data_IF_366799039259
#
_entry.id   IF_366799039259
#
_cell.length_a   1.000
_cell.length_b   1.000
_cell.length_c   1.000
_cell.angle_alpha   90.00
_cell.angle_beta   90.00
_cell.angle_gamma   90.00
#
_symmetry.space_group_name_H-M   'P 1'
#
loop_
_entity.id
_entity.type
_entity.pdbx_description
1 polymer ?
#
# COMPACT_ATOMS: atom_id res chain seq x y z
N UNK A 1 39.47 -3.54 -19.38
CA UNK A 1 39.75 -2.57 -20.71
C UNK A 1 39.64 -1.28 -20.26
N UNK A 2 38.32 -0.48 -19.50
CA UNK A 2 38.41 0.81 -19.31
C UNK A 2 39.55 1.95 -18.71
N UNK A 3 40.62 1.19 -17.81
CA UNK A 3 41.81 1.78 -17.34
C UNK A 3 42.86 1.55 -18.10
N UNK A 4 42.68 1.57 -19.63
CA UNK A 4 44.05 1.57 -20.67
C UNK A 4 43.46 2.39 -21.63
N UNK A 5 42.16 3.22 -21.34
CA UNK A 5 41.42 3.88 -22.17
C UNK A 5 41.37 5.65 -21.56
N UNK A 6 41.09 5.39 -20.05
CA UNK A 6 40.59 6.36 -19.50
C UNK A 6 42.05 6.45 -18.57
N UNK A 7 42.16 7.73 -17.71
CA UNK A 7 42.97 7.78 -16.56
C UNK A 7 42.26 6.94 -14.96
N UNK A 8 42.56 6.84 -14.70
CA UNK A 8 42.70 5.44 -13.39
C UNK A 8 41.05 6.52 -12.88
N UNK A 9 41.18 7.36 -12.64
CA UNK A 9 40.21 8.45 -11.75
C UNK A 9 38.83 8.64 -12.29
N UNK A 10 39.34 8.50 -13.92
CA UNK A 10 37.93 8.15 -14.78
C UNK A 10 36.88 6.79 -14.83
N UNK A 11 37.95 5.98 -14.33
CA UNK A 11 37.18 4.85 -14.56
C UNK A 11 36.66 4.34 -12.67
N UNK A 12 37.73 5.25 -11.64
CA UNK A 12 36.77 4.70 -10.75
C UNK A 12 35.40 5.23 -10.55
N UNK A 13 35.31 6.79 -11.20
CA UNK A 13 33.76 7.57 -11.26
C UNK A 13 32.70 6.72 -11.51
N UNK A 14 33.08 6.23 -12.92
CA UNK A 14 32.11 5.43 -13.69
C UNK A 14 32.00 3.70 -12.98
N UNK A 15 32.50 3.63 -12.42
CA UNK A 15 32.62 2.53 -11.58
C UNK A 15 31.23 2.11 -10.90
N UNK A 16 31.88 3.77 -9.73
CA UNK A 16 30.63 3.60 -8.41
C UNK A 16 29.77 4.23 -9.52
N UNK A 17 29.42 5.65 -10.73
CA UNK A 17 28.24 5.99 -11.03
C UNK A 17 27.37 4.54 -11.40
N UNK A 18 27.50 3.43 -11.83
CA UNK A 18 27.36 2.38 -12.37
C UNK A 18 26.57 1.39 -11.12
N UNK A 19 27.13 1.32 -9.87
CA UNK A 19 27.30 0.90 -9.06
C UNK A 19 25.95 1.32 -8.05
N UNK A 20 25.69 2.66 -7.86
CA UNK A 20 24.70 3.80 -7.84
C UNK A 20 23.25 3.42 -8.29
N UNK A 21 23.57 3.02 -9.84
CA UNK A 21 22.83 2.87 -10.54
C UNK A 21 21.67 1.64 -10.10
N UNK A 22 23.01 0.90 -10.55
CA UNK A 22 22.56 -0.85 -10.36
C UNK A 22 21.55 -1.04 -8.50
N UNK A 23 22.36 -0.52 -8.03
CA UNK A 23 22.28 -0.43 -5.92
C UNK A 23 20.26 0.44 -6.14
N UNK A 24 20.09 1.35 -6.91
CA UNK A 24 18.69 2.31 -6.45
C UNK A 24 17.67 1.00 -7.56
N UNK A 25 17.82 0.45 -8.72
CA UNK A 25 17.06 -0.67 -9.18
C UNK A 25 16.99 -1.92 -8.60
N UNK A 26 17.95 -2.24 -7.51
CA UNK A 26 17.92 -3.51 -7.37
C UNK A 26 16.96 -3.13 -5.42
N UNK A 27 17.24 -2.09 -5.00
CA UNK A 27 16.17 -1.56 -3.67
C UNK A 27 14.74 -1.01 -4.48
N UNK A 28 14.77 -0.54 -5.56
CA UNK A 28 13.54 -0.12 -6.34
C UNK A 28 12.08 -1.29 -6.11
N UNK A 29 12.98 -2.91 -6.98
CA UNK A 29 12.87 -4.28 -7.53
C UNK A 29 11.96 -4.96 -5.96
N UNK A 30 12.80 -4.69 -4.68
CA UNK A 30 12.42 -5.37 -3.34
C UNK A 30 10.99 -5.09 -3.09
N UNK A 31 10.18 -4.32 -3.32
CA UNK A 31 9.09 -3.95 -3.00
C UNK A 31 8.10 -4.77 -4.11
N UNK A 32 7.28 -5.27 -3.27
CA UNK A 32 6.16 -5.93 -4.00
C UNK A 32 4.41 -5.61 -3.32
N UNK A 33 3.70 -5.52 -3.86
CA UNK A 33 2.56 -5.29 -3.69
C UNK A 33 1.94 -6.32 -4.05
N UNK A 34 1.01 -7.43 -2.98
CA UNK A 34 0.37 -8.74 -2.96
C UNK A 34 -1.25 -8.46 -3.02
N UNK A 35 -1.89 -8.80 -3.38
CA UNK A 35 -3.21 -9.06 -3.27
C UNK A 35 -3.24 -10.31 -2.50
N UNK A 36 -4.35 -10.07 -1.16
CA UNK A 36 -4.57 -11.30 -0.21
C UNK A 36 -5.76 -12.42 -0.41
N UNK A 37 -6.54 -11.96 -1.68
CA UNK A 37 -7.19 -12.93 -2.43
C UNK A 37 -6.74 -14.26 -3.09
N UNK A 38 -5.64 -14.20 -2.98
CA UNK A 38 -4.72 -14.93 -3.97
C UNK A 38 -4.04 -15.95 -2.88
N UNK A 39 -4.07 -15.71 -2.25
CA UNK A 39 -2.95 -16.36 -0.95
C UNK A 39 -4.27 -17.41 0.32
N UNK A 40 -5.11 -18.76 -0.64
CA UNK A 40 -4.70 -19.55 0.15
C UNK A 40 -3.76 -20.60 0.12
N UNK A 41 -2.74 -20.44 0.84
CA UNK A 41 -2.23 -21.52 1.08
C UNK A 41 -1.97 -21.29 2.43
N UNK A 42 -1.86 -22.84 2.76
CA UNK A 42 -2.93 -23.30 4.16
C UNK A 42 -1.51 -23.08 5.30
N UNK A 43 -0.38 -22.00 5.17
CA UNK A 43 0.68 -21.94 6.26
C UNK A 43 0.38 -20.52 6.66
N UNK A 44 -1.03 -19.61 6.33
CA UNK A 44 -0.96 -18.60 7.06
C UNK A 44 -2.00 -18.48 8.05
N UNK A 45 -0.77 -18.24 9.58
CA UNK A 45 -1.86 -17.71 10.74
C UNK A 45 -3.63 -17.12 10.61
N UNK A 46 -3.53 -16.85 9.66
CA UNK A 46 -4.76 -16.10 9.68
C UNK A 46 -6.05 -16.36 8.86
N UNK A 47 -6.68 -17.39 10.10
CA UNK A 47 -7.70 -18.25 9.51
C UNK A 47 -9.10 -17.21 8.92
N UNK A 48 -8.55 -15.98 9.38
CA UNK A 48 -10.04 -15.23 9.50
C UNK A 48 -10.26 -14.84 8.44
N UNK A 49 -9.13 -14.49 7.22
CA UNK A 49 -9.49 -13.91 5.76
C UNK A 49 -10.32 -14.95 4.84
N UNK A 50 -10.43 -15.99 5.22
CA UNK A 50 -11.44 -16.96 4.69
C UNK A 50 -12.83 -16.38 4.38
N UNK A 51 -13.16 -15.42 5.07
CA UNK A 51 -14.52 -15.00 5.66
C UNK A 51 -14.63 -13.58 5.25
N UNK A 52 -14.32 -12.70 3.98
CA UNK A 52 -14.20 -12.10 4.14
C UNK A 52 -15.29 -11.43 3.26
N UNK A 53 -16.10 -10.16 2.85
CA UNK A 53 -17.31 -10.04 2.26
C UNK A 53 -16.53 -9.74 0.55
N UNK A 54 -16.95 -10.20 -0.40
CA UNK A 54 -16.66 -9.74 -1.93
C UNK A 54 -16.37 -8.33 -1.68
N UNK A 55 -17.23 -7.76 -0.83
CA UNK A 55 -17.17 -6.10 -1.01
C UNK A 55 -15.88 -5.45 -0.35
N UNK A 56 -14.93 -6.41 0.31
CA UNK A 56 -13.98 -6.03 0.99
C UNK A 56 -12.78 -6.50 0.75
N UNK A 57 -11.65 -5.96 -0.04
CA UNK A 57 -10.30 -6.22 -0.24
C UNK A 57 -8.97 -6.22 0.72
N UNK A 58 -8.27 -6.49 0.37
CA UNK A 58 -6.89 -6.44 1.40
C UNK A 58 -5.71 -6.87 0.26
N UNK A 59 -5.17 -5.89 0.48
CA UNK A 59 -3.39 -5.55 -0.28
C UNK A 59 -2.91 -5.42 0.97
N UNK A 60 -1.71 -5.97 0.98
CA UNK A 60 -0.37 -6.07 1.66
C UNK A 60 0.60 -5.20 1.01
N UNK A 61 1.56 -4.18 1.58
CA UNK A 61 2.32 -4.02 0.81
C UNK A 61 3.63 -4.09 1.49
N UNK A 62 4.71 -5.06 1.18
CA UNK A 62 5.61 -5.19 1.65
C UNK A 62 7.01 -4.56 1.23
N UNK A 63 8.15 -4.05 1.71
CA UNK A 63 8.72 -3.23 1.10
C UNK A 63 9.35 -1.83 1.65
N UNK A 64 10.23 -0.96 1.35
CA UNK A 64 9.96 0.35 1.22
C UNK A 64 9.51 0.81 0.45
N UNK A 65 8.57 1.79 0.49
CA UNK A 65 8.14 2.57 -0.50
C UNK A 65 8.34 3.87 -1.15
N UNK A 66 9.23 3.33 -1.97
CA UNK A 66 10.27 4.76 -2.40
C UNK A 66 9.74 5.40 -4.11
N UNK A 67 10.90 5.54 -4.77
CA UNK A 67 10.51 6.04 -6.01
C UNK A 67 10.38 4.73 -7.20
N UNK A 68 9.51 4.32 -7.70
CA UNK A 68 8.99 3.69 -8.52
C UNK A 68 7.64 2.38 -8.22
N UNK A 69 7.23 2.80 -6.77
CA UNK A 69 6.28 2.49 -6.26
C UNK A 69 5.22 3.08 -6.94
N UNK A 70 4.94 3.97 -7.97
CA UNK A 70 3.49 4.17 -8.52
C UNK A 70 3.08 3.31 -9.55
N UNK A 71 3.52 2.75 -10.02
CA UNK A 71 3.22 1.59 -11.25
C UNK A 71 2.82 0.89 -10.86
N UNK A 72 3.02 0.42 -9.65
CA UNK A 72 2.63 -0.83 -8.81
C UNK A 72 1.44 -0.98 -7.73
N UNK A 73 1.46 0.34 -7.79
CA UNK A 73 0.08 0.08 -6.46
C UNK A 73 -1.35 1.03 -7.59
N UNK A 74 -1.00 1.62 -8.91
CA UNK A 74 -1.95 1.35 -10.09
C UNK A 74 -2.09 0.15 -10.28
N UNK A 75 -1.43 -1.11 -10.05
CA UNK A 75 -2.28 -2.19 -10.58
C UNK A 75 -3.27 -2.75 -9.05
N UNK A 76 -3.64 -2.14 -8.66
CA UNK A 76 -4.29 -2.17 -7.26
C UNK A 76 -6.12 -2.24 -8.00
N UNK A 77 -5.90 -3.13 -9.00
CA UNK A 77 -7.41 -3.40 -9.59
C UNK A 77 -8.79 -3.36 -8.37
N UNK A 78 -8.95 -2.17 -8.42
CA UNK A 78 -10.50 -2.21 -7.66
C UNK A 78 -11.85 -3.01 -8.81
N UNK A 79 -12.11 -4.06 -8.07
CA UNK A 79 -13.12 -4.60 -9.02
C UNK A 79 -14.61 -3.99 -8.60
N UNK A 80 -15.65 -3.76 -9.69
CA UNK A 80 -16.67 -3.33 -9.76
C UNK A 80 -17.98 -3.35 -8.39
N UNK A 81 -17.42 -4.61 -7.46
CA UNK A 81 -18.14 -4.96 -5.59
C UNK A 81 -17.09 -4.50 -5.01
N UNK A 82 -16.31 -3.57 -4.91
CA UNK A 82 -15.54 -3.38 -4.09
C UNK A 82 -15.97 -1.74 -3.19
N UNK A 83 -16.03 -2.06 -1.98
CA UNK A 83 -16.58 -0.98 -1.36
C UNK A 83 -15.57 -0.17 0.09
N UNK A 84 -14.74 -1.49 0.44
CA UNK A 84 -13.95 -1.48 1.36
C UNK A 84 -12.20 -1.79 0.93
N UNK A 85 -11.18 -1.38 0.68
CA UNK A 85 -9.76 -1.11 0.20
C UNK A 85 -8.92 -1.32 1.60
N UNK A 86 -8.69 -2.50 2.30
CA UNK A 86 -7.83 -2.54 3.06
C UNK A 86 -6.45 -2.18 2.65
N UNK A 87 -5.03 -1.74 2.93
CA UNK A 87 -3.68 -1.56 2.89
C UNK A 87 -3.24 -2.15 3.78
N UNK A 88 -2.76 -2.98 4.12
CA UNK A 88 -1.28 -3.43 5.35
C UNK A 88 -0.56 -3.14 5.16
N UNK A 89 0.39 -2.62 5.78
CA UNK A 89 1.79 -1.76 6.02
C UNK A 89 2.78 -2.54 6.78
N UNK A 90 2.43 -3.29 7.41
CA UNK A 90 3.31 -4.35 8.10
C UNK A 90 5.00 -4.11 7.85
N UNK A 91 4.74 -4.89 6.45
CA UNK A 91 6.46 -5.25 5.70
C UNK A 91 6.80 -2.79 5.16
N UNK A 92 6.30 -2.46 5.44
CA UNK A 92 6.33 -1.10 5.00
C UNK A 92 7.66 -0.52 5.95
N UNK A 93 9.15 -0.35 5.91
CA UNK A 93 9.74 0.15 6.88
C UNK A 93 9.84 1.74 6.57
N UNK A 94 9.78 2.12 5.70
CA UNK A 94 9.94 4.10 5.34
C UNK A 94 8.98 4.10 4.37
N UNK A 95 8.79 5.58 4.02
CA UNK A 95 7.90 5.99 3.28
C UNK A 95 8.45 6.94 2.83
N UNK A 96 8.99 7.70 1.69
CA UNK A 96 9.02 9.04 1.07
C UNK A 96 8.15 9.92 0.21
N UNK A 97 8.43 10.78 -0.32
CA UNK A 97 7.67 11.82 -0.97
C UNK A 97 6.73 11.26 -2.21
N UNK A 98 7.76 10.03 -2.90
CA UNK A 98 7.22 9.39 -4.30
C UNK A 98 5.85 8.30 -3.42
N UNK A 99 6.55 7.93 -2.43
CA UNK A 99 5.61 6.90 -1.86
C UNK A 99 4.38 7.64 -1.52
N UNK A 100 4.09 8.21 -0.66
CA UNK A 100 3.34 9.44 -0.69
C UNK A 100 2.45 9.88 -1.25
N UNK A 101 2.90 10.05 -2.33
CA UNK A 101 2.38 11.18 -4.28
C UNK A 101 1.11 9.68 -4.25
N UNK A 102 2.01 8.29 -4.07
CA UNK A 102 1.73 6.92 -4.53
C UNK A 102 0.26 6.78 -3.64
N UNK A 103 0.15 6.74 -2.95
CA UNK A 103 -0.63 7.00 -1.65
C UNK A 103 -1.61 8.02 -1.80
N UNK A 104 -1.42 8.73 -1.87
CA UNK A 104 -2.36 9.86 -2.74
C UNK A 104 -3.62 9.62 -3.64
N UNK A 105 -2.72 9.26 -4.69
CA UNK A 105 -3.37 8.77 -6.33
C UNK A 105 -4.29 7.71 -6.44
N UNK A 106 -3.33 6.63 -5.15
CA UNK A 106 -4.63 5.50 -4.25
C UNK A 106 -5.86 6.22 -4.29
N UNK A 107 -5.75 6.75 -3.51
CA UNK A 107 -6.72 7.55 -2.26
C UNK A 107 -7.68 8.01 -3.70
N UNK A 108 -7.12 9.04 -4.31
CA UNK A 108 -8.05 9.94 -5.20
C UNK A 108 -9.04 9.15 -6.21
N UNK A 109 -8.30 7.88 -6.65
CA UNK A 109 -8.77 6.50 -7.63
C UNK A 109 -9.74 5.65 -6.86
N UNK A 110 -9.68 5.68 -5.25
CA UNK A 110 -10.70 5.31 -4.55
C UNK A 110 -12.22 5.88 -4.60
N UNK A 111 -12.05 6.88 -4.15
CA UNK A 111 -12.73 8.50 -4.12
C UNK A 111 -13.97 8.49 -5.49
N UNK A 112 -12.80 8.32 -5.99
CA UNK A 112 -14.06 8.84 -7.86
C UNK A 112 -14.39 6.99 -8.22
N UNK A 113 -14.02 6.21 -7.78
CA UNK A 113 -14.83 4.80 -7.29
C UNK A 113 -15.95 4.30 -6.10
N UNK A 114 -16.10 5.36 -5.37
CA UNK A 114 -16.87 5.33 -4.11
C UNK A 114 -16.14 4.15 -3.34
N UNK A 115 -15.04 3.57 -3.28
CA UNK A 115 -14.48 2.71 -2.81
C UNK A 115 -13.30 3.50 -1.53
N UNK A 116 -13.65 3.15 0.08
CA UNK A 116 -13.30 3.26 1.06
C UNK A 116 -11.99 2.76 1.44
N UNK A 117 -10.86 3.68 1.73
CA UNK A 117 -9.58 3.19 2.24
C UNK A 117 -9.56 2.78 3.66
N UNK A 118 -8.73 2.15 3.92
CA UNK A 118 -8.59 1.92 5.25
C UNK A 118 -7.08 0.81 5.71
N UNK A 119 -6.35 1.55 6.59
CA UNK A 119 -4.98 1.27 6.54
C UNK A 119 -4.68 0.68 7.83
N UNK A 120 -4.00 -0.50 7.95
CA UNK A 120 -3.75 -1.42 8.99
C UNK A 120 -2.16 -1.57 9.11
N UNK A 121 -1.69 -1.45 10.66
CA UNK A 121 -0.29 -2.31 10.75
C UNK A 121 0.45 -0.81 10.26
N UNK A 122 0.33 0.79 10.25
CA UNK A 122 1.27 1.09 9.55
C UNK A 122 2.56 1.57 10.46
N UNK A 123 3.74 1.26 10.34
CA UNK A 123 4.60 1.02 11.21
C UNK A 123 5.29 2.72 11.55
N UNK A 124 5.51 3.08 12.32
CA UNK A 124 5.68 4.43 13.08
C UNK A 124 6.75 5.56 11.92
N UNK A 125 7.34 5.43 11.30
CA UNK A 125 7.85 6.50 10.38
C UNK A 125 6.97 6.24 9.22
N UNK A 126 6.18 5.61 8.51
CA UNK A 126 5.27 5.52 7.13
C UNK A 126 3.68 6.52 8.09
N UNK A 127 3.63 6.03 9.19
CA UNK A 127 2.99 6.96 10.09
C UNK A 127 3.11 8.13 10.07
N UNK A 128 4.25 8.41 10.78
CA UNK A 128 4.85 10.00 10.82
C UNK A 128 4.89 10.65 9.71
N UNK A 129 5.19 10.10 8.02
CA UNK A 129 5.10 10.73 7.02
C UNK A 129 3.70 11.40 6.23
N UNK A 130 2.88 9.86 6.42
CA UNK A 130 1.18 10.32 6.06
C UNK A 130 0.86 11.42 6.89
N UNK A 131 0.73 11.13 8.42
CA UNK A 131 0.61 12.86 9.61
C UNK A 131 0.96 14.04 9.06
N UNK A 132 2.57 14.43 8.62
CA UNK A 132 2.98 15.49 8.36
C UNK A 132 2.26 15.65 6.92
N UNK A 133 2.11 14.98 6.14
CA UNK A 133 1.12 15.57 4.65
C UNK A 133 0.10 15.49 4.36
N UNK A 134 -0.51 15.15 5.73
CA UNK A 134 -1.67 15.63 6.03
C UNK A 134 -2.75 14.51 5.65
N UNK A 135 -2.06 13.34 5.45
CA UNK A 135 -3.10 12.62 4.50
C UNK A 135 -4.03 11.58 5.64
N UNK A 136 -3.56 11.76 6.80
CA UNK A 136 -4.25 11.11 7.81
C UNK A 136 -5.65 11.79 7.81
N UNK A 137 -5.56 13.12 7.95
CA UNK A 137 -6.74 14.22 8.39
C UNK A 137 -7.38 13.94 7.03
N UNK A 138 -6.97 13.69 5.84
CA UNK A 138 -7.75 13.50 4.37
C UNK A 138 -8.60 12.25 4.47
N UNK A 139 -8.33 11.16 5.03
CA UNK A 139 -8.45 9.85 4.85
C UNK A 139 -9.84 9.49 6.39
N UNK A 140 -9.66 9.79 6.94
CA UNK A 140 -9.96 9.93 8.35
C UNK A 140 -9.46 9.02 9.08
N UNK A 141 -8.66 9.87 10.68
CA UNK A 141 -8.14 8.99 11.38
C UNK A 141 -8.66 7.75 12.37
N UNK A 142 -9.84 7.62 11.75
CA UNK A 142 -10.69 6.08 12.75
C UNK A 142 -10.35 5.49 11.22
N UNK A 143 -9.94 5.65 10.25
CA UNK A 143 -9.54 4.35 8.95
C UNK A 143 -7.98 3.69 9.25
N UNK A 144 -7.20 4.13 10.53
CA UNK A 144 -5.90 3.90 10.45
C UNK A 144 -6.23 2.63 11.69
N UNK A 145 -5.77 1.65 11.58
CA UNK A 145 -6.36 0.61 12.36
C UNK A 145 -4.73 -0.49 13.12
N UNK A 146 -4.43 -0.57 14.47
CA UNK A 146 -2.90 -0.92 14.83
C UNK A 146 -2.85 -2.64 13.95
N UNK A 147 -3.56 -3.32 13.50
CA UNK A 147 -3.99 -4.51 12.88
C UNK A 147 -4.62 -4.84 12.00
N UNK A 148 -5.01 -5.98 11.41
CA UNK A 148 -5.45 -6.53 10.38
C UNK A 148 -7.45 -7.18 10.70
N UNK A 149 -7.38 -7.41 11.78
CA UNK A 149 -7.94 -7.62 12.37
C UNK A 149 -9.20 -6.88 12.93
N UNK A 150 -8.64 -5.71 13.45
CA UNK A 150 -9.35 -4.76 13.33
C UNK A 150 -9.84 -3.69 12.39
N UNK A 151 -9.02 -3.80 11.67
CA UNK A 151 -8.85 -3.10 10.06
C UNK A 151 -10.21 -4.00 9.38
N UNK A 152 -10.20 -4.92 9.81
CA UNK A 152 -11.61 -5.91 8.95
C UNK A 152 -13.12 -6.27 9.51
N UNK A 153 -12.92 -5.83 10.99
CA UNK A 153 -14.08 -5.76 11.83
C UNK A 153 -14.59 -4.15 11.67
N UNK A 154 -13.73 -3.38 11.46
CA UNK A 154 -14.13 -1.81 11.29
C UNK A 154 -14.65 -1.83 9.85
N UNK A 155 -14.12 -2.29 8.71
CA UNK A 155 -14.91 -2.50 7.38
C UNK A 155 -16.59 -3.05 7.25
N UNK A 156 -16.45 -4.30 8.27
CA UNK A 156 -17.88 -5.31 8.60
C UNK A 156 -18.85 -4.20 9.39
N UNK A 157 -18.48 -3.62 10.12
CA UNK A 157 -19.48 -2.18 11.45
C UNK A 157 -19.86 -1.58 9.89
N UNK A 158 -18.58 -0.91 8.86
CA UNK A 158 -19.40 0.31 8.40
C UNK A 158 -20.01 -0.70 7.12
N UNK A 159 -19.67 -1.80 6.54
CA UNK A 159 -20.72 -2.48 5.67
C UNK A 159 -22.68 -2.77 6.09
N UNK A 160 -22.50 -2.81 7.45
CA UNK A 160 -23.55 -3.61 8.11
C UNK A 160 -24.23 -1.80 8.41
N UNK A 161 -23.51 -0.93 8.52
CA UNK A 161 -24.82 0.46 8.79
C UNK A 161 -24.43 1.24 7.36
N UNK A 162 -23.90 0.81 6.28
CA UNK A 162 -24.89 0.94 5.28
C UNK A 162 -25.99 0.58 4.82
N UNK A 163 -25.99 -1.10 5.00
CA UNK A 163 -27.18 -1.69 4.93
C UNK A 163 -28.22 -1.91 5.43
N UNK A 164 -27.96 -1.02 6.95
CA UNK A 164 -29.26 -0.13 7.46
C UNK A 164 -29.77 0.49 7.36
N UNK A 165 -28.92 1.29 6.36
CA UNK A 165 -29.48 2.80 6.45
C UNK A 165 -30.04 2.80 4.71
N UNK A 166 -29.76 2.03 3.93
CA UNK A 166 -30.40 1.57 2.64
C UNK A 166 -32.12 0.84 3.36
N UNK A 167 -32.23 -0.04 3.64
CA UNK A 167 -33.63 -0.54 4.27
C UNK A 167 -34.28 0.72 4.93
N UNK A 168 -34.20 1.54 5.59
CA UNK A 168 -34.60 2.53 6.35
C UNK A 168 -35.25 3.68 4.95
N UNK A 169 -34.20 3.90 3.72
CA UNK A 169 -34.98 4.57 2.88
C UNK A 169 -35.78 4.09 1.96
N UNK A 170 -36.03 2.28 1.92
CA UNK A 170 -37.11 2.04 0.90
C UNK A 170 -38.53 1.10 1.20
N UNK A 171 -38.71 1.88 2.87
CA UNK A 171 -39.68 1.54 3.38
C UNK A 171 -40.65 3.30 3.62
#
# INVERSE_FOLDING_TARGET
MLTIVFDLVTAIAVGMLITVVLFMKMVSEETEVKGWQYYCDADSEVTHLRELPKSVRVYEINGPMFFGMTDRITDISVKEFTKYLIIRMRGVPSLDSSGMNALENLYDYCEENGVKLIFSHANEQPMKTMRRAGFVDLVGEEHFRPNIDDAIAHARELLEAEGAGKTEKAA
#
